data_IF_376745406751
#
_entry.id   IF_376745406751
#
_cell.length_a   1.000
_cell.length_b   1.000
_cell.length_c   1.000
_cell.angle_alpha   90.00
_cell.angle_beta   90.00
_cell.angle_gamma   90.00
#
_symmetry.space_group_name_H-M   'P 1'
#
loop_
_entity.id
_entity.type
_entity.pdbx_description
1 polymer ?
#
# COMPACT_ATOMS: atom_id res chain seq x y z
N UNK A 1 -9.40 -16.07 4.72
CA UNK A 1 -10.34 -14.90 4.96
C UNK A 1 -9.48 -13.49 5.59
N UNK A 2 -9.61 -12.59 5.33
CA UNK A 2 -8.82 -11.61 5.43
C UNK A 2 -9.75 -10.55 5.79
N UNK A 3 -9.16 -9.61 7.04
CA UNK A 3 -9.97 -8.72 7.71
C UNK A 3 -9.27 -7.67 7.82
N UNK A 4 -9.32 -6.53 7.45
CA UNK A 4 -8.56 -5.14 7.79
C UNK A 4 -9.30 -4.11 8.36
N UNK A 5 -8.28 -3.40 9.46
CA UNK A 5 -8.42 -2.44 10.37
C UNK A 5 -7.97 -1.15 10.07
N UNK A 6 -8.71 -0.32 10.07
CA UNK A 6 -8.26 1.18 9.93
C UNK A 6 -7.02 1.81 11.26
N UNK A 7 -6.38 2.34 10.82
CA UNK A 7 -5.36 2.77 12.30
C UNK A 7 -5.17 4.40 11.89
N UNK A 8 -4.18 4.51 11.51
CA UNK A 8 -3.86 6.22 11.74
C UNK A 8 -3.77 6.81 10.33
N UNK A 9 -3.67 8.21 9.94
CA UNK A 9 -4.17 8.81 9.06
C UNK A 9 -4.52 9.96 9.13
N UNK A 10 -4.21 10.78 9.03
CA UNK A 10 -4.05 12.67 9.12
C UNK A 10 -4.35 13.52 7.76
N UNK A 11 -3.83 13.14 6.87
CA UNK A 11 -4.13 13.67 5.67
C UNK A 11 -5.13 13.16 4.75
N UNK A 12 -6.10 13.84 5.18
CA UNK A 12 -7.75 13.16 4.39
C UNK A 12 -7.85 13.39 2.84
N UNK A 13 -7.16 13.86 2.55
CA UNK A 13 -6.89 13.63 0.88
C UNK A 13 -5.97 12.27 0.25
N UNK A 14 -4.96 12.01 1.07
CA UNK A 14 -3.86 10.75 0.91
C UNK A 14 -4.91 9.85 1.67
N UNK A 15 -5.62 9.52 3.08
CA UNK A 15 -5.98 8.23 3.33
C UNK A 15 -7.35 8.13 2.57
N UNK A 16 -8.11 9.21 2.42
CA UNK A 16 -9.03 9.13 1.07
C UNK A 16 -8.76 8.16 -0.34
N UNK A 17 -7.62 8.58 -0.65
CA UNK A 17 -7.00 7.91 -2.00
C UNK A 17 -6.82 6.83 -1.82
N UNK A 18 -5.97 6.40 -0.97
CA UNK A 18 -5.15 4.84 -0.63
C UNK A 18 -5.99 3.91 0.10
N UNK A 19 -7.43 4.34 1.00
CA UNK A 19 -8.48 3.43 1.01
C UNK A 19 -9.41 2.91 0.10
N UNK A 20 -9.60 3.89 -1.36
CA UNK A 20 -9.80 3.92 -2.34
C UNK A 20 -9.36 2.78 -3.50
N UNK A 21 -8.01 3.16 -3.62
CA UNK A 21 -6.89 2.44 -3.92
C UNK A 21 -6.78 0.62 -3.19
N UNK A 22 -7.13 0.69 -1.79
CA UNK A 22 -7.11 -0.68 -1.50
C UNK A 22 -8.47 -1.29 -1.60
N UNK A 23 -9.07 -0.77 -2.10
CA UNK A 23 -11.04 -1.06 -2.47
C UNK A 23 -10.42 -1.71 -3.78
N UNK A 24 -10.32 -0.89 -4.62
CA UNK A 24 -9.76 -1.11 -6.28
C UNK A 24 -9.13 -2.52 -6.21
N UNK A 25 -7.94 -2.72 -5.35
CA UNK A 25 -7.35 -4.21 -5.26
C UNK A 25 -8.04 -5.29 -4.95
N UNK A 26 -8.74 -4.87 -3.71
CA UNK A 26 -9.73 -6.29 -3.24
C UNK A 26 -10.87 -6.37 -3.76
N UNK A 27 -11.35 -5.46 -5.13
CA UNK A 27 -12.20 -5.93 -5.63
C UNK A 27 -11.94 -6.29 -7.12
N UNK A 28 -10.37 -6.15 -7.52
CA UNK A 28 -10.20 -6.76 -8.73
C UNK A 28 -10.46 -5.66 -9.61
N UNK A 29 -10.06 -4.15 -9.70
CA UNK A 29 -10.43 -3.34 -10.16
C UNK A 29 -8.91 -3.22 -11.05
N UNK A 30 -9.07 -3.31 -12.19
CA UNK A 30 -7.96 -3.11 -13.55
C UNK A 30 -7.10 -1.82 -13.44
N UNK A 31 -8.01 -0.86 -12.90
CA UNK A 31 -7.90 0.57 -12.92
C UNK A 31 -7.54 1.09 -12.08
N UNK A 32 -6.63 0.92 -11.73
CA UNK A 32 -6.11 1.45 -9.57
C UNK A 32 -5.59 2.98 -10.17
N UNK A 33 -6.05 4.10 -9.90
CA UNK A 33 -5.33 5.80 -10.73
C UNK A 33 -5.11 6.49 -9.14
N UNK A 34 -4.10 6.69 -9.12
CA UNK A 34 -3.59 7.78 -7.80
C UNK A 34 -3.30 8.99 -8.19
N UNK A 35 -4.76 10.06 -7.99
CA UNK A 35 -4.47 11.04 -8.72
C UNK A 35 -4.05 12.36 -7.86
N UNK A 36 -2.85 11.81 -6.86
CA UNK A 36 -1.86 12.97 -6.25
C UNK A 36 -0.60 12.50 -6.87
N UNK A 37 -0.70 11.41 -7.85
CA UNK A 37 0.83 11.29 -8.13
C UNK A 37 1.49 10.72 -7.61
N UNK A 38 3.00 10.92 -7.78
CA UNK A 38 4.55 10.11 -7.19
C UNK A 38 4.48 11.17 -6.24
N UNK A 39 5.05 10.87 -5.02
CA UNK A 39 5.19 11.18 -3.81
C UNK A 39 6.76 12.15 -4.07
N UNK A 40 6.80 13.47 -3.47
CA UNK A 40 8.22 14.12 -3.36
C UNK A 40 8.96 13.91 -2.89
N UNK A 41 8.39 13.08 -1.31
CA UNK A 41 9.15 12.23 -0.44
C UNK A 41 10.42 11.49 -0.70
N UNK A 42 11.31 11.27 0.09
CA UNK A 42 12.44 10.32 -0.42
C UNK A 42 12.10 9.52 0.50
N UNK A 43 11.96 7.92 0.10
CA UNK A 43 11.58 6.66 0.82
C UNK A 43 12.59 6.57 1.84
N UNK A 44 12.56 6.53 3.41
CA UNK A 44 13.71 5.85 4.14
C UNK A 44 13.87 4.54 3.82
N UNK A 45 15.28 4.24 3.09
CA UNK A 45 15.81 2.92 2.62
C UNK A 45 16.29 1.84 3.63
N UNK A 46 16.90 1.36 3.59
CA UNK A 46 17.52 -0.09 4.50
C UNK A 46 16.30 -1.39 4.24
N UNK A 47 15.08 -1.21 3.97
CA UNK A 47 13.83 -2.02 4.21
C UNK A 47 14.13 -3.29 2.93
N UNK A 48 15.30 -3.29 2.11
CA UNK A 48 15.07 -3.94 1.72
C UNK A 48 15.58 -5.16 1.31
N UNK A 49 16.26 -5.48 2.50
CA UNK A 49 16.78 -6.84 3.38
C UNK A 49 15.76 -7.47 3.94
N UNK A 50 14.97 -6.59 4.29
CA UNK A 50 13.74 -7.29 5.51
C UNK A 50 12.93 -7.71 4.74
N UNK A 51 12.15 -7.06 3.76
CA UNK A 51 11.03 -7.66 2.76
C UNK A 51 11.43 -8.45 2.05
N UNK A 52 12.64 -8.44 1.21
CA UNK A 52 13.05 -10.21 0.72
C UNK A 52 13.21 -11.07 1.97
N UNK A 53 13.24 -11.33 2.93
CA UNK A 53 13.76 -12.12 4.01
C UNK A 53 12.14 -12.67 4.34
N UNK A 54 10.87 -11.59 4.19
CA UNK A 54 9.67 -12.01 4.73
C UNK A 54 8.97 -12.67 3.55
N UNK A 55 9.69 -12.03 1.98
CA UNK A 55 8.89 -13.14 1.28
C UNK A 55 9.47 -14.32 1.14
N UNK A 56 10.58 -14.65 1.05
CA UNK A 56 11.13 -15.95 1.56
C UNK A 56 10.53 -17.15 2.19
N UNK A 57 10.15 -16.54 3.58
CA UNK A 57 9.35 -17.17 4.92
C UNK A 57 8.06 -17.11 4.11
N UNK A 58 6.72 -16.46 3.45
CA UNK A 58 6.02 -16.49 2.96
C UNK A 58 6.15 -17.14 1.34
N UNK A 59 7.17 -17.80 0.72
CA UNK A 59 7.29 -18.39 -0.50
C UNK A 59 6.67 -17.32 -1.43
N UNK A 60 6.95 -15.92 -1.22
CA UNK A 60 6.30 -15.15 -2.50
C UNK A 60 7.22 -14.56 -2.84
N UNK A 61 7.34 -14.91 -4.61
CA UNK A 61 8.10 -14.67 -5.31
C UNK A 61 8.55 -12.94 -5.73
#
# INVERSE_FOLDING_TARGET
>A
RLAFTLEGGYNLQVDSCALRATFDVLLDNPETVDPLGQSSARKPGGFEEHIERIKQIHHIA
#
